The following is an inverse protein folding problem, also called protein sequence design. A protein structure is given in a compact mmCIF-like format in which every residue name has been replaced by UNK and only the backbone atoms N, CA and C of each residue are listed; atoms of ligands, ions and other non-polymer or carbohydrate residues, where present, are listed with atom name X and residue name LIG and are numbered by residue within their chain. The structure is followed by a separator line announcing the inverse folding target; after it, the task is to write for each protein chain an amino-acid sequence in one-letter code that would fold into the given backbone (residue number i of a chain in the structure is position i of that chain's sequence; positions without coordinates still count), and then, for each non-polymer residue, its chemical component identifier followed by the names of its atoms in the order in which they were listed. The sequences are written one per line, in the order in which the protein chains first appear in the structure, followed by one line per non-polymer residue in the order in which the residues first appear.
data_IF_709332080858
#
_entry.id   IF_709332080858
#
_cell.length_a   1.000
_cell.length_b   1.000
_cell.length_c   1.000
_cell.angle_alpha   90.00
_cell.angle_beta   90.00
_cell.angle_gamma   90.00
#
_symmetry.space_group_name_H-M   'P 1'
#
loop_
_entity.id
_entity.type
_entity.pdbx_description
1 polymer ?
#
# COMPACT_ATOMS: atom_id res chain seq x y z
N UNK A 1 9.07 -11.77 0.00
CA UNK A 1 8.83 -10.43 1.31
C UNK A 1 9.55 -9.37 0.50
N UNK A 2 9.09 -8.24 0.98
CA UNK A 2 9.68 -7.00 0.41
C UNK A 2 10.85 -6.47 0.53
N UNK A 3 11.74 -7.46 2.05
CA UNK A 3 13.19 -6.68 2.38
C UNK A 3 14.02 -6.53 1.78
N UNK A 4 14.06 -8.16 0.78
CA UNK A 4 15.52 -7.81 -0.15
C UNK A 4 15.38 -6.98 -1.19
N UNK A 5 14.01 -7.10 -1.75
CA UNK A 5 13.88 -5.22 -2.88
C UNK A 5 14.73 -3.99 -2.31
N UNK A 6 13.92 -3.84 -0.88
CA UNK A 6 14.48 -2.52 0.08
C UNK A 6 15.87 -2.64 -0.15
N UNK A 7 16.50 -3.64 0.57
CA UNK A 7 17.87 -3.68 0.69
C UNK A 7 18.79 -3.31 -0.33
N UNK A 8 18.42 -3.98 -1.25
CA UNK A 8 19.39 -3.56 -2.88
C UNK A 8 18.85 -1.80 -3.20
N UNK A 9 17.90 -1.52 -3.47
CA UNK A 9 17.19 -0.28 -3.69
C UNK A 9 17.99 0.56 -2.48
N UNK A 10 17.93 0.54 -1.88
CA UNK A 10 18.66 1.44 -0.94
C UNK A 10 20.14 1.80 -0.63
N UNK A 11 20.76 0.31 -0.69
CA UNK A 11 22.29 0.42 -1.00
C UNK A 11 22.68 0.84 -2.17
N UNK A 12 22.01 0.78 -3.27
CA UNK A 12 22.53 1.35 -4.65
C UNK A 12 21.92 2.89 -4.95
N UNK A 13 21.21 3.30 -4.52
CA UNK A 13 20.74 4.70 -4.20
C UNK A 13 21.61 5.25 -4.08
N UNK A 14 22.59 6.16 -5.30
CA UNK A 14 23.40 7.36 -5.17
C UNK A 14 22.65 9.14 -4.20
N UNK A 15 21.71 9.11 -4.80
CA UNK A 15 20.98 10.20 -4.45
C UNK A 15 19.94 10.22 -3.25
N UNK A 16 18.84 11.20 -3.31
CA UNK A 16 17.65 10.65 -1.97
C UNK A 16 17.00 10.02 -2.65
N UNK A 17 16.89 8.88 -1.55
CA UNK A 17 15.39 8.11 -1.73
C UNK A 17 14.06 8.70 -1.67
N UNK A 18 13.06 9.02 -2.36
CA UNK A 18 11.85 9.15 -1.78
C UNK A 18 10.85 8.11 -2.52
N UNK A 19 10.72 7.40 -1.13
CA UNK A 19 9.29 6.39 -1.02
C UNK A 19 8.29 6.71 -1.10
N UNK A 20 7.05 6.53 -1.90
CA UNK A 20 5.71 6.78 -2.03
C UNK A 20 4.53 5.65 -1.92
N UNK A 21 4.07 5.57 -0.25
CA UNK A 21 3.10 4.66 -0.30
C UNK A 21 1.39 4.92 0.29
N UNK A 22 1.03 4.20 0.21
CA UNK A 22 -0.27 4.37 1.45
C UNK A 22 -0.11 4.77 2.86
N UNK A 23 -0.65 6.19 2.95
CA UNK A 23 -0.20 6.28 4.42
C UNK A 23 -0.85 5.26 5.63
N UNK A 24 -1.77 4.18 5.24
CA UNK A 24 -2.26 3.57 6.16
C UNK A 24 -1.50 1.96 5.98
N UNK A 25 -0.70 1.87 4.81
CA UNK A 25 -0.01 0.39 5.20
C UNK A 25 1.49 0.97 6.19
N UNK A 26 1.27 1.34 7.42
CA UNK A 26 2.20 1.65 8.83
C UNK A 26 3.71 0.43 8.54
N UNK A 27 3.02 -0.61 8.78
CA UNK A 27 4.73 -2.41 8.30
C UNK A 27 5.25 -1.56 6.90
N UNK A 28 4.70 -0.93 6.01
CA UNK A 28 5.54 -0.79 5.00
C UNK A 28 6.29 0.62 5.01
N UNK A 29 5.51 1.63 5.92
CA UNK A 29 6.06 3.12 6.59
C UNK A 29 7.55 2.54 7.15
N UNK A 30 6.60 1.87 8.19
CA UNK A 30 8.39 1.29 9.28
C UNK A 30 9.57 0.74 8.64
N UNK A 31 9.16 -0.20 7.75
CA UNK A 31 10.12 -0.93 6.83
C UNK A 31 11.38 -0.14 6.29
N UNK A 32 10.50 1.05 5.12
CA UNK A 32 10.93 2.05 4.66
C UNK A 32 11.74 3.00 5.90
N UNK A 33 11.77 3.22 6.85
CA UNK A 33 12.46 4.29 7.91
C UNK A 33 13.10 3.11 8.58
N UNK A 34 12.99 1.71 8.70
CA UNK A 34 14.40 0.90 9.23
C UNK A 34 15.47 1.05 8.09
N UNK A 35 15.36 0.68 6.99
CA UNK A 35 16.28 0.78 5.96
C UNK A 35 16.68 1.79 5.67
N UNK A 36 15.99 2.94 5.68
CA UNK A 36 16.45 4.56 6.31
C UNK A 36 17.64 5.09 6.97
N UNK A 37 17.21 4.37 8.14
CA UNK A 37 18.35 4.23 9.66
C UNK A 37 19.14 3.25 9.24
N UNK A 38 19.36 2.04 8.65
CA UNK A 38 20.27 1.07 8.43
C UNK A 38 21.22 1.68 7.38
N UNK A 39 20.54 2.62 6.16
CA UNK A 39 21.69 3.10 5.49
C UNK A 39 21.83 4.12 5.49
N UNK A 40 22.06 5.14 7.28
CA UNK A 40 22.51 5.82 7.61
C UNK A 40 22.06 7.21 7.15
N UNK A 41 20.45 7.58 6.79
CA UNK A 41 19.24 8.24 6.05
C UNK A 41 18.75 8.54 7.44
N UNK A 42 18.73 10.61 7.05
CA UNK A 42 18.12 11.34 8.07
C UNK A 42 16.45 10.52 6.87
N UNK A 43 15.24 10.88 7.98
CA UNK A 43 14.28 10.76 7.57
C UNK A 43 13.01 12.33 7.52
N UNK A 44 12.48 12.57 6.60
CA UNK A 44 11.80 13.20 6.36
C UNK A 44 10.27 12.53 6.13
N UNK A 45 9.47 12.48 6.77
CA UNK A 45 7.57 12.22 6.48
C UNK A 45 6.96 13.22 5.79
N UNK A 46 6.05 13.17 4.91
CA UNK A 46 5.65 14.58 4.10
C UNK A 46 4.38 14.10 4.02
N UNK A 47 3.22 14.46 4.52
CA UNK A 47 1.74 14.22 4.32
C UNK A 47 1.26 14.14 5.32
N UNK A 48 0.49 15.21 5.84
CA UNK A 48 -0.60 14.97 7.02
C UNK A 48 -1.25 13.42 7.97
N UNK A 49 -0.95 12.75 6.66
CA UNK A 49 -2.15 11.51 7.00
C UNK A 49 -0.90 10.75 7.27
N UNK A 50 0.17 10.94 6.49
CA UNK A 50 1.67 10.10 7.09
C UNK A 50 1.78 10.30 8.10
N UNK A 51 1.68 11.60 8.77
CA UNK A 51 2.65 12.01 9.68
C UNK A 51 1.49 11.23 11.20
N UNK A 52 0.34 11.68 10.88
CA UNK A 52 -0.70 11.05 11.91
C UNK A 52 -0.47 10.04 12.16
N UNK A 53 -0.49 9.13 11.13
CA UNK A 53 -0.69 7.51 11.06
C UNK A 53 0.41 7.30 11.81
N UNK A 54 1.11 7.79 11.38
CA UNK A 54 2.92 7.51 12.01
C UNK A 54 2.75 7.43 13.64
N UNK A 55 2.46 9.00 13.84
CA UNK A 55 2.45 9.39 15.38
C UNK A 55 1.57 8.28 16.23
N UNK A 56 0.12 8.00 15.59
CA UNK A 56 -0.36 7.12 16.60
C UNK A 56 0.07 5.98 16.87
N UNK A 57 0.68 5.22 15.70
CA UNK A 57 1.33 3.51 15.66
C UNK A 57 2.11 4.00 16.38
N UNK A 58 3.11 5.01 17.00
CA UNK A 58 4.33 4.68 18.04
C UNK A 58 3.67 5.17 19.60
N UNK A 59 2.55 6.05 19.63
CA UNK A 59 1.63 6.14 20.95
C UNK A 59 1.15 4.80 21.47
N UNK A 60 0.50 4.07 20.26
CA UNK A 60 -0.02 2.34 20.35
C UNK A 60 1.16 1.34 21.03
N UNK A 61 2.65 1.84 20.68
CA UNK A 61 3.47 0.84 21.21
C UNK A 61 3.51 -0.02 19.41
N UNK A 62 3.16 0.21 18.24
CA UNK A 62 3.33 -0.67 16.91
C UNK A 62 4.17 -0.38 16.40
N UNK A 63 4.96 0.25 16.60
CA UNK A 63 5.88 0.90 16.22
C UNK A 63 7.42 1.74 16.82
N UNK A 64 8.42 1.02 17.12
CA UNK A 64 9.77 2.09 17.69
C UNK A 64 10.81 2.55 16.93
N UNK A 65 10.91 3.72 17.11
CA UNK A 65 11.34 4.56 15.94
C UNK A 65 12.48 5.60 16.77
N UNK A 66 13.85 5.65 16.49
CA UNK A 66 15.03 6.87 16.90
C UNK A 66 14.45 8.36 16.85
N UNK A 67 13.56 9.23 17.76
CA UNK A 67 13.45 10.54 17.21
C UNK A 67 14.82 11.45 16.67
N UNK A 68 15.85 10.61 16.80
CA UNK A 68 17.02 11.61 16.07
C UNK A 68 17.10 11.49 14.36
N UNK A 69 16.36 10.22 14.39
CA UNK A 69 16.61 9.94 12.21
C UNK A 69 15.63 11.24 11.81
N UNK A 70 14.74 11.44 12.72
CA UNK A 70 13.67 12.30 12.06
C UNK A 70 13.86 13.95 11.98
N UNK A 71 13.75 14.35 10.55
CA UNK A 71 14.33 15.71 10.24
C UNK A 71 12.75 16.31 9.37
N UNK A 72 12.89 17.87 9.79
CA UNK A 72 11.48 18.44 8.95
C UNK A 72 11.78 18.71 7.49
N UNK A 73 10.54 18.80 6.61
CA UNK A 73 10.94 18.92 5.48
C UNK A 73 11.86 19.89 4.38
N UNK A 74 11.67 21.29 5.57
CA UNK A 74 12.38 22.31 5.03
C UNK A 74 14.04 22.17 5.87
N UNK A 75 14.37 21.07 6.34
CA UNK A 75 15.80 20.56 6.68
C UNK A 75 16.35 19.87 5.73
N UNK A 76 15.67 18.97 4.91
CA UNK A 76 16.16 18.24 3.91
C UNK A 76 17.58 19.11 2.93
N UNK A 77 17.02 20.51 2.21
CA UNK A 77 18.10 20.72 1.89
C UNK A 77 19.09 21.20 2.69
N UNK A 78 19.69 20.59 3.87
CA UNK A 78 20.69 20.98 4.71
C UNK A 78 21.60 19.74 4.79
N UNK A 79 21.09 18.53 4.67
CA UNK A 79 21.84 17.09 4.44
C UNK A 79 22.04 17.04 3.00
N UNK A 80 23.52 16.25 2.64
CA UNK A 80 23.54 15.61 2.07
C UNK A 80 22.90 14.73 1.14
N UNK A 81 22.54 14.55 -0.08
CA UNK A 81 21.42 14.21 -0.79
C UNK A 81 20.96 12.39 -0.65
N UNK A 82 22.44 11.72 -0.30
CA UNK A 82 22.63 9.88 0.25
C UNK A 82 22.31 10.07 1.10
N UNK A 83 22.07 10.82 2.15
CA UNK A 83 22.14 10.95 3.00
C UNK A 83 20.63 11.52 3.65
N UNK A 84 19.72 11.46 2.88
CA UNK A 84 18.03 11.68 2.87
C UNK A 84 17.13 10.78 2.80
N UNK A 85 16.06 10.12 3.54
CA UNK A 85 14.97 9.23 3.11
C UNK A 85 14.31 10.14 3.02
N UNK A 86 12.71 10.70 1.81
CA UNK A 86 11.45 11.24 1.97
C UNK A 86 10.86 9.81 2.08
N UNK A 87 9.77 9.78 2.99
CA UNK A 87 8.15 8.64 3.12
C UNK A 87 7.72 9.66 3.26
N UNK A 88 6.90 9.58 1.82
CA UNK A 88 5.73 10.33 1.02
C UNK A 88 4.22 9.84 0.74
N UNK A 89 3.27 9.99 0.66
CA UNK A 89 2.07 9.97 0.24
C UNK A 89 2.13 10.28 -1.54
N UNK A 90 1.15 9.54 -2.48
CA UNK A 90 0.98 10.13 -3.59
C UNK A 90 0.89 8.80 -4.74
N UNK A 91 1.17 7.27 -4.10
CA UNK A 91 1.19 6.38 -4.60
C UNK A 91 0.27 6.16 -5.84
N UNK A 92 -0.95 6.70 -5.75
CA UNK A 92 -1.72 7.12 -6.95
C UNK A 92 -1.94 8.17 -8.11
N UNK A 93 -0.96 8.84 -7.78
CA UNK A 93 -1.11 10.10 -8.59
C UNK A 93 -2.36 10.98 -8.37
N UNK A 94 -2.73 10.95 -7.11
CA UNK A 94 -3.37 12.10 -6.72
C UNK A 94 -2.83 13.62 -7.17
N UNK A 95 -3.73 14.37 -7.56
CA UNK A 95 -2.97 15.94 -7.99
C UNK A 95 -2.63 16.90 -6.58
N UNK A 96 -3.52 16.79 -5.41
CA UNK A 96 -2.69 17.36 -3.95
C UNK A 96 -1.61 16.20 -3.20
N UNK A 97 -1.14 15.28 -4.37
CA UNK A 97 -0.42 14.27 -2.67
C UNK A 97 0.81 15.41 -2.86
N UNK A 98 1.91 14.59 -2.05
CA UNK A 98 3.01 15.43 -1.79
C UNK A 98 4.20 14.83 -3.06
N UNK A 99 3.76 13.55 -3.23
CA UNK A 99 4.83 13.16 -4.72
C UNK A 99 4.29 13.78 -5.91
N UNK A 100 2.87 14.09 -6.30
CA UNK A 100 2.80 15.14 -7.49
C UNK A 100 2.87 16.34 -7.31
N UNK A 101 2.90 17.17 -6.04
CA UNK A 101 3.64 18.39 -6.33
C UNK A 101 4.33 18.68 -6.26
N UNK A 102 5.60 17.55 -5.70
CA UNK A 102 7.40 17.25 -5.66
C UNK A 102 7.38 16.95 -7.36
N UNK A 103 6.85 16.63 -8.32
CA UNK A 103 7.21 16.44 -9.59
C UNK A 103 6.35 17.14 -10.11
N UNK A 104 5.82 18.32 -10.01
CA UNK A 104 5.70 19.05 -10.79
C UNK A 104 6.04 20.56 -9.78
N UNK A 105 7.17 20.23 -9.47
CA UNK A 105 7.62 21.03 -8.99
C UNK A 105 6.65 22.90 -7.76
N UNK A 106 5.60 22.32 -7.01
CA UNK A 106 4.38 23.01 -6.57
C UNK A 106 4.92 22.81 -5.02
N UNK A 107 5.79 21.84 -4.55
CA UNK A 107 6.05 21.64 -3.33
C UNK A 107 6.53 22.82 -2.67
N UNK A 108 6.47 22.93 -1.22
CA UNK A 108 7.11 24.06 -0.88
C UNK A 108 8.46 24.23 -0.43
N UNK A 109 9.04 22.86 -0.15
CA UNK A 109 10.62 22.59 0.60
C UNK A 109 11.35 21.81 -0.17
N UNK A 110 10.69 21.02 -1.83
CA UNK A 110 11.23 19.92 -1.79
C UNK A 110 10.95 19.91 -3.74
N UNK A 111 11.88 20.07 -4.34
CA UNK A 111 11.64 19.77 -6.14
C UNK A 111 12.53 18.28 -5.95
N UNK A 112 12.19 17.74 -7.19
CA UNK A 112 12.57 16.18 -7.61
C UNK A 112 14.44 16.94 -8.26
N UNK A 113 14.95 16.33 -7.85
CA UNK A 113 16.53 16.41 -8.34
C UNK A 113 16.81 15.33 -9.55
N UNK A 114 17.75 15.84 -10.51
CA UNK A 114 18.57 14.32 -10.84
C UNK A 114 19.36 13.60 -10.59
N UNK A 115 19.18 12.21 -11.12
CA UNK A 115 19.29 10.91 -9.50
C UNK A 115 18.93 10.81 -8.50
N UNK A 116 17.62 11.36 -8.20
CA UNK A 116 17.09 11.08 -6.97
C UNK A 116 16.35 9.44 -7.33
N UNK A 117 16.41 8.40 -6.33
CA UNK A 117 15.58 7.26 -6.46
C UNK A 117 14.33 7.27 -5.88
N UNK A 118 13.36 6.94 -6.76
CA UNK A 118 11.53 7.01 -6.65
C UNK A 118 11.03 5.97 -6.07
N UNK A 119 10.64 5.36 -5.01
CA UNK A 119 10.28 4.00 -5.07
C UNK A 119 8.92 4.47 -4.75
N UNK A 120 8.17 3.56 -5.80
CA UNK A 120 6.33 3.74 -5.93
C UNK A 120 6.05 2.60 -5.40
N UNK A 121 5.96 2.30 -3.78
CA UNK A 121 5.40 1.27 -2.96
C UNK A 121 4.11 0.57 -3.06
N UNK A 122 3.44 0.51 -4.22
CA UNK A 122 2.20 0.67 -4.17
C UNK A 122 1.62 0.02 -5.92
N UNK A 123 0.65 -0.48 -6.08
CA UNK A 123 0.05 -1.06 -7.21
C UNK A 123 -1.12 0.25 -7.69
N UNK A 124 -1.19 0.38 -8.81
CA UNK A 124 -2.30 1.47 -9.34
C UNK A 124 -3.39 0.60 -8.90
N UNK A 125 -4.53 1.00 -8.57
CA UNK A 125 -6.42 0.76 -8.31
C UNK A 125 -6.55 0.52 -9.61
N UNK A 126 -7.30 -0.35 -10.08
CA UNK A 126 -8.17 0.12 -11.31
C UNK A 126 -8.82 1.56 -11.40
N UNK A 127 -8.48 2.30 -12.57
CA UNK A 127 -9.28 3.44 -12.93
C UNK A 127 -7.86 4.88 -12.57
N UNK A 128 -6.96 4.08 -11.85
CA UNK A 128 -5.58 5.02 -11.47
C UNK A 128 -4.43 5.20 -12.44
N UNK A 129 -4.77 3.99 -13.59
CA UNK A 129 -3.58 4.26 -14.47
C UNK A 129 -2.64 4.98 -14.83
N UNK A 130 -3.83 6.07 -15.46
CA UNK A 130 -3.70 7.37 -16.27
C UNK A 130 -2.77 8.30 -15.67
N UNK A 131 -2.91 8.33 -14.14
CA UNK A 131 -2.69 9.42 -13.18
C UNK A 131 -1.30 9.14 -12.57
N UNK A 132 -1.06 7.89 -12.27
CA UNK A 132 0.05 7.10 -11.89
C UNK A 132 1.42 7.37 -13.25
N UNK A 133 0.21 6.85 -14.26
CA UNK A 133 1.73 7.35 -15.75
C UNK A 133 2.00 9.03 -15.66
N UNK A 134 0.86 9.61 -15.35
CA UNK A 134 1.23 11.36 -14.95
C UNK A 134 2.30 11.44 -14.90
N UNK A 135 2.13 11.20 -13.37
CA UNK A 135 3.52 11.41 -12.45
C UNK A 135 4.80 10.51 -12.46
N UNK A 136 4.63 9.37 -13.13
CA UNK A 136 6.06 8.46 -13.58
C UNK A 136 6.71 9.48 -14.77
N UNK A 137 5.44 10.06 -15.64
CA UNK A 137 6.17 10.90 -17.22
C UNK A 137 7.06 12.60 -16.63
N UNK A 138 6.37 12.80 -15.03
CA UNK A 138 6.96 13.66 -14.89
C UNK A 138 8.33 13.56 -13.62
N UNK A 139 8.23 12.57 -13.08
CA UNK A 139 9.46 12.21 -12.35
C UNK A 139 10.66 11.77 -13.26
N UNK A 140 10.66 10.93 -14.74
CA UNK A 140 11.35 10.93 -15.78
C UNK A 140 11.93 11.97 -16.61
N UNK A 141 10.99 12.86 -16.50
CA UNK A 141 11.23 14.23 -16.97
C UNK A 141 12.39 14.95 -16.22
N UNK A 142 12.15 14.43 -15.21
CA UNK A 142 13.91 15.53 -14.18
C UNK A 142 14.47 14.09 -14.09
N UNK A 143 14.46 13.22 -14.65
CA UNK A 143 15.97 12.50 -14.71
C UNK A 143 15.90 11.56 -13.31
N UNK A 144 15.03 11.55 -12.75
CA UNK A 144 14.54 10.82 -11.34
C UNK A 144 14.84 9.04 -12.06
N UNK A 145 15.37 8.30 -11.02
CA UNK A 145 15.43 6.71 -11.22
C UNK A 145 14.33 6.84 -10.30
N UNK A 146 13.28 5.51 -11.29
CA UNK A 146 12.11 5.20 -10.70
C UNK A 146 11.56 3.63 -10.39
N UNK A 147 11.58 3.41 -9.50
CA UNK A 147 11.13 2.11 -8.84
C UNK A 147 10.18 2.09 -9.02
N UNK A 148 9.17 1.02 -10.42
CA UNK A 148 7.62 0.61 -9.68
C UNK A 148 7.34 -0.13 -11.22
N UNK A 149 6.42 -1.20 -10.12
CA UNK A 149 6.56 -2.10 -11.11
C UNK A 149 7.06 -3.79 -12.09
N UNK A 150 8.05 -2.93 -12.44
CA UNK A 150 9.36 -3.97 -12.66
C UNK A 150 9.96 -4.32 -11.85
N UNK A 151 10.48 -4.04 -10.46
CA UNK A 151 11.32 -4.48 -9.69
C UNK A 151 10.48 -5.42 -8.51
N UNK A 152 10.09 -6.71 -9.20
CA UNK A 152 9.72 -7.89 -8.61
C UNK A 152 9.71 -7.83 -6.99
N UNK A 153 8.75 -7.63 -6.04
CA UNK A 153 8.69 -7.64 -5.21
C UNK A 153 8.68 -6.38 -3.97
N UNK A 154 8.27 -5.65 -4.79
CA UNK A 154 8.61 -3.78 -3.87
C UNK A 154 6.94 -3.73 -3.76
N UNK A 155 5.98 -4.58 -3.66
CA UNK A 155 4.41 -4.56 -3.35
C UNK A 155 4.20 -6.09 -3.39
N UNK A 156 2.91 -6.21 -2.07
CA UNK A 156 2.44 -7.38 -2.29
C UNK A 156 0.71 -6.80 -1.85
N UNK A 157 0.09 -7.85 -2.20
CA UNK A 157 -1.42 -7.66 -2.51
C UNK A 157 -1.74 -7.89 -0.69
N UNK A 158 -2.61 -7.15 0.07
CA UNK A 158 -2.90 -7.06 1.52
C UNK A 158 -4.46 -7.96 1.53
N UNK A 159 -4.51 -8.86 0.44
CA UNK A 159 -5.69 -9.72 0.30
C UNK A 159 -5.02 -11.22 0.05
N UNK A 160 -5.77 -12.39 0.43
CA UNK A 160 -5.62 -13.45 0.73
C UNK A 160 -5.73 -14.12 -1.09
N UNK A 161 -4.74 -14.58 -1.46
CA UNK A 161 -4.91 -15.12 -2.64
C UNK A 161 -5.43 -16.64 -2.40
N UNK A 162 -5.77 -17.28 -3.58
CA UNK A 162 -6.87 -18.50 -3.42
C UNK A 162 -6.27 -19.69 -2.44
N UNK A 163 -4.98 -20.36 -2.47
CA UNK A 163 -4.64 -20.64 -1.52
C UNK A 163 -4.68 -20.49 0.07
N UNK A 164 -4.32 -19.34 0.70
CA UNK A 164 -4.48 -18.40 1.23
C UNK A 164 -6.54 -18.65 2.07
N UNK A 165 -6.95 -18.52 0.95
CA UNK A 165 -8.66 -18.53 0.76
C UNK A 165 -9.12 -20.02 0.96
N UNK A 166 -8.27 -20.84 0.45
CA UNK A 166 -8.21 -22.84 0.52
C UNK A 166 -8.05 -22.84 2.30
N UNK A 167 -6.68 -22.13 2.86
CA UNK A 167 -6.73 -22.44 3.93
C UNK A 167 -7.70 -22.12 5.35
N UNK A 168 -8.30 -20.58 5.29
CA UNK A 168 -9.07 -20.18 5.81
C UNK A 168 -10.45 -21.31 5.88
N UNK A 169 -10.96 -21.56 4.99
CA UNK A 169 -12.19 -22.10 4.94
C UNK A 169 -12.12 -23.73 4.79
N UNK A 170 -10.40 -24.71 4.84
CA UNK A 170 -10.49 -25.56 5.52
C UNK A 170 -10.07 -25.66 7.28
N UNK A 171 -9.92 -24.85 7.60
CA UNK A 171 -9.49 -23.96 9.15
C UNK A 171 -11.15 -23.69 9.78
N UNK A 172 -11.67 -23.31 9.14
CA UNK A 172 -13.06 -22.35 9.90
C UNK A 172 -14.40 -23.69 9.58
N UNK A 173 -14.34 -24.63 8.36
CA UNK A 173 -14.88 -25.68 7.81
C UNK A 173 -16.41 -25.13 8.09
N UNK A 174 -16.99 -23.77 7.23
CA UNK A 174 -18.28 -23.38 7.28
C UNK A 174 -19.47 -24.00 6.93
N UNK A 175 -20.78 -24.17 7.67
CA UNK A 175 -21.98 -24.70 7.37
C UNK A 175 -22.12 -23.91 5.51
N UNK A 176 -22.41 -22.77 6.12
CA UNK A 176 -22.68 -21.77 4.75
C UNK A 176 -21.80 -20.64 5.18
N UNK A 177 -21.71 -19.85 3.51
CA UNK A 177 -21.01 -19.55 3.02
C UNK A 177 -21.41 -18.11 2.30
N UNK A 178 -21.04 -16.76 2.46
CA UNK A 178 -20.94 -15.78 1.86
C UNK A 178 -20.35 -14.65 1.52
N UNK A 179 -19.15 -15.42 0.17
CA UNK A 179 -18.18 -14.21 -0.17
C UNK A 179 -18.67 -12.89 -0.05
N UNK A 180 -17.60 -11.90 -0.05
CA UNK A 180 -17.97 -10.71 0.53
C UNK A 180 -16.51 -9.93 0.27
N UNK A 181 -16.77 -8.59 -0.08
CA UNK A 181 -15.33 -7.22 -0.20
C UNK A 181 -14.98 -7.81 -1.79
N UNK A 182 -15.79 -7.87 -2.92
CA UNK A 182 -15.18 -7.60 -4.24
C UNK A 182 -16.36 -7.60 -5.56
N UNK A 183 -15.65 -7.64 -6.54
CA UNK A 183 -16.69 -7.42 -7.24
C UNK A 183 -17.30 -8.10 -7.73
N UNK A 184 -18.48 -8.74 -8.68
CA UNK A 184 -19.00 -10.00 -8.46
C UNK A 184 -18.37 -11.65 -9.45
N UNK A 185 -17.31 -11.01 -10.08
CA UNK A 185 -16.32 -11.75 -10.75
C UNK A 185 -15.72 -12.34 -9.91
N UNK A 186 -14.95 -11.51 -8.59
CA UNK A 186 -14.53 -12.12 -7.56
C UNK A 186 -15.51 -12.98 -6.39
N UNK A 187 -16.70 -12.40 -6.53
CA UNK A 187 -17.27 -13.38 -5.09
C UNK A 187 -17.61 -14.82 -5.88
N UNK A 188 -17.89 -14.57 -7.41
CA UNK A 188 -18.48 -15.90 -7.91
C UNK A 188 -17.19 -16.47 -8.36
N UNK A 189 -15.91 -16.00 -7.90
CA UNK A 189 -14.78 -17.25 -8.05
C UNK A 189 -14.44 -17.70 -7.08
N UNK A 190 -14.73 -17.13 -5.77
CA UNK A 190 -14.94 -16.78 -4.10
C UNK A 190 -15.71 -18.40 -3.75
N UNK A 191 -16.80 -18.60 -4.19
CA UNK A 191 -18.11 -19.70 -4.43
C UNK A 191 -17.19 -21.07 -4.78
N UNK A 192 -16.39 -20.83 -5.77
CA UNK A 192 -15.61 -21.46 -6.86
C UNK A 192 -14.44 -22.18 -5.55
N UNK A 193 -14.06 -21.16 -4.83
CA UNK A 193 -12.95 -21.87 -3.81
C UNK A 193 -13.72 -22.61 -3.24
N UNK A 194 -14.49 -21.87 -2.69
CA UNK A 194 -15.25 -22.43 -1.37
C UNK A 194 -15.95 -24.21 -1.35
N UNK A 195 -17.06 -24.05 -2.64
CA UNK A 195 -17.37 -25.40 -3.69
C UNK A 195 -15.64 -26.28 -3.56
N UNK A 196 -14.55 -26.34 -3.71
CA UNK A 196 -13.66 -26.93 -4.04
C UNK A 196 -12.77 -27.55 -2.36
N UNK A 197 -13.29 -26.79 -1.51
CA UNK A 197 -12.85 -27.09 -0.75
C UNK A 197 -14.21 -27.92 0.55
N UNK A 198 -14.98 -28.19 -0.23
CA UNK A 198 -16.15 -28.55 0.58
C UNK A 198 -17.47 -28.34 0.64
N UNK A 199 -17.56 -27.41 0.85
CA UNK A 199 -18.59 -26.41 1.11
C UNK A 199 -19.90 -26.46 -0.28
N UNK A 200 -20.96 -27.07 0.71
CA UNK A 200 -22.04 -27.46 -0.69
C UNK A 200 -22.46 -26.25 -0.88
N UNK A 201 -22.56 -26.29 -2.79
CA UNK A 201 -22.97 -25.19 -3.52
C UNK A 201 -24.54 -24.55 -2.88
N UNK A 202 -25.73 -25.59 -2.43
CA UNK A 202 -26.51 -25.10 -2.22
C UNK A 202 -26.54 -24.04 -1.05
N UNK A 203 -25.39 -24.07 -0.16
CA UNK A 203 -24.99 -23.56 1.74
C UNK A 203 -24.27 -22.54 1.02
N UNK A 204 -24.16 -22.06 -0.18
CA UNK A 204 -23.44 -20.85 -0.55
C UNK A 204 -24.38 -19.58 -1.57
N UNK A 205 -24.31 -18.36 -0.51
CA UNK A 205 -25.30 -17.08 -1.29
C UNK A 205 -24.25 -16.19 -2.01
N UNK A 206 -24.08 -16.23 -3.40
CA UNK A 206 -24.12 -14.82 -3.85
C UNK A 206 -25.12 -13.36 -3.50
N UNK A 207 -24.24 -12.26 -2.46
CA UNK A 207 -25.34 -11.20 -2.31
C UNK A 207 -24.93 -9.60 -3.20
N UNK A 208 -25.59 -9.20 -3.71
CA UNK A 208 -25.45 -7.97 -3.51
C UNK A 208 -25.81 -6.88 -2.33
N UNK A 209 -25.23 -5.90 -2.91
CA UNK A 209 -25.63 -4.40 -1.67
C UNK A 209 -26.96 -4.09 -1.31
N UNK A 210 -27.53 -4.25 -0.28
CA UNK A 210 -28.73 -4.36 0.36
C UNK A 210 -29.83 -5.45 0.47
N UNK A 211 -28.91 -6.36 0.07
CA UNK A 211 -29.93 -7.86 0.02
C UNK A 211 -29.54 -8.41 1.71
N UNK A 212 -30.84 -9.14 1.93
CA UNK A 212 -30.99 -9.00 3.61
C UNK A 212 -30.58 -11.30 3.34
N UNK A 213 -30.62 -11.21 4.38
CA UNK A 213 -30.11 -12.95 4.99
C UNK A 213 -30.22 -13.04 6.44
N UNK A 214 -31.59 -14.25 6.37
CA UNK A 214 -31.74 -15.03 7.18
C UNK A 214 -30.72 -16.08 7.53
N UNK A 215 -30.12 -16.33 8.99
CA UNK A 215 -29.48 -17.91 9.27
C UNK A 215 -29.99 -18.31 10.32
N UNK A 216 -30.78 -19.69 10.30
CA UNK A 216 -30.73 -19.99 11.58
C UNK A 216 -29.81 -21.33 11.84
N UNK A 217 -29.56 -21.98 12.62
CA UNK A 217 -28.74 -23.68 13.04
C UNK A 217 -28.83 -24.30 12.02
N UNK A 218 -29.83 -24.58 11.06
CA UNK A 218 -29.96 -25.58 10.00
C UNK A 218 -30.02 -24.72 8.40
N UNK A 219 -30.60 -23.80 8.75
CA UNK A 219 -30.62 -23.05 7.31
C UNK A 219 -29.83 -21.58 7.09
N UNK A 220 -29.97 -21.54 6.04
CA UNK A 220 -30.04 -19.96 5.35
C UNK A 220 -30.82 -19.37 4.27
N UNK A 221 -31.26 -18.36 4.21
CA UNK A 221 -32.37 -17.81 3.38
C UNK A 221 -32.27 -16.26 2.98
N UNK A 222 -31.98 -15.77 1.65
CA UNK A 222 -32.57 -14.95 1.59
C UNK A 222 -33.81 -14.49 1.88
N UNK A 223 -33.70 -13.15 2.36
CA UNK A 223 -35.62 -12.78 3.02
C UNK A 223 -36.00 -11.58 2.47
N UNK A 224 -35.30 -10.49 1.82
CA UNK A 224 -35.81 -9.22 1.29
C UNK A 224 -34.21 -9.03 0.24
N UNK A 225 -34.29 -7.45 -0.05
CA UNK A 225 -33.44 -6.45 -0.56
C UNK A 225 -34.22 -5.30 -0.55
N UNK A 226 -33.03 -4.56 0.35
CA UNK A 226 -33.45 -2.94 0.47
C UNK A 226 -32.66 -2.00 -0.47
N UNK A 227 -33.58 -0.99 -0.87
CA UNK A 227 -33.42 0.07 -1.83
C UNK A 227 -32.60 0.83 -1.25
#
# INVERSE_FOLDING_TARGET
TIAPAFDTLFKEAQGRVIMSTFSSNIHRVYQAIQYGIKYNRKIAVIGRSMEKNLDIARELGYIHLPYQSFIEANEVAKYPDNEVLIVTTGSQGETMSALYRMATDEHRHISIKPNDLVIISAKAIPGNEASVSAVLNFLIKKEAKVAYQEFDNIHVSGHAAQEEQKLMLRLIKPKFFLPVHGEYNHVARHKQTAISCGVPEKNIYLMEDGDQVEVGPAFIKKVGTIK
#
